data_IF_199142894489
#
_entry.id   IF_199142894489
#
_cell.length_a   1.000
_cell.length_b   1.000
_cell.length_c   1.000
_cell.angle_alpha   90.00
_cell.angle_beta   90.00
_cell.angle_gamma   90.00
#
_symmetry.space_group_name_H-M   'P 1'
#
loop_
_entity.id
_entity.type
_entity.pdbx_description
1 polymer ?
#
# COMPACT_ATOMS: atom_id res chain seq x y z
N UNK A 1 -2.21 -1.19 -35.21
CA UNK A 1 -1.26 -1.16 -33.80
C UNK A 1 -1.09 -0.12 -32.76
N UNK A 2 -2.09 0.44 -31.93
CA UNK A 2 -2.27 1.22 -31.52
C UNK A 2 -1.05 1.07 -30.40
N UNK A 3 0.57 1.31 -29.98
CA UNK A 3 0.94 1.86 -28.84
C UNK A 3 0.69 2.82 -28.29
N UNK A 4 0.11 2.57 -26.95
CA UNK A 4 -0.57 3.46 -26.13
C UNK A 4 1.22 3.51 -25.29
N UNK A 5 1.54 4.48 -25.51
CA UNK A 5 2.24 5.33 -24.65
C UNK A 5 1.41 5.32 -23.32
N UNK A 6 1.66 4.96 -22.32
CA UNK A 6 1.48 5.30 -21.09
C UNK A 6 2.64 6.42 -20.48
N UNK A 7 1.87 7.66 -20.71
CA UNK A 7 2.52 8.68 -19.87
C UNK A 7 3.26 8.38 -18.23
N UNK A 8 4.44 8.16 -17.80
CA UNK A 8 5.51 7.93 -16.84
C UNK A 8 3.90 8.19 -15.68
N UNK A 9 3.24 9.19 -15.24
CA UNK A 9 1.76 9.98 -14.50
C UNK A 9 1.02 9.08 -14.40
N UNK A 10 0.62 7.77 -14.97
CA UNK A 10 -0.71 6.86 -15.02
C UNK A 10 -0.55 5.41 -15.08
N UNK A 11 1.25 5.04 -14.38
CA UNK A 11 1.19 3.70 -14.28
C UNK A 11 0.42 3.26 -13.27
N UNK A 12 -0.30 1.62 -12.83
CA UNK A 12 -0.38 1.37 -12.29
C UNK A 12 0.40 1.07 -10.76
N UNK A 13 0.00 1.62 -9.87
CA UNK A 13 0.45 1.26 -8.61
C UNK A 13 0.06 0.36 -7.37
N UNK A 14 0.72 0.03 -6.47
CA UNK A 14 0.40 -1.06 -5.81
C UNK A 14 0.05 -0.47 -4.24
N UNK A 15 -1.06 -0.82 -3.97
CA UNK A 15 -1.68 -0.51 -2.59
C UNK A 15 -1.18 -1.19 -1.45
N UNK A 16 -0.56 -0.55 -0.53
CA UNK A 16 -0.22 -1.74 0.86
C UNK A 16 -0.53 -1.57 1.69
N UNK A 17 -1.63 -2.50 2.42
CA UNK A 17 -2.35 -2.19 3.51
C UNK A 17 -1.88 -2.54 4.59
N UNK A 18 -1.37 -1.94 5.82
CA UNK A 18 -0.95 -2.44 7.41
C UNK A 18 -2.12 -2.82 8.08
N UNK A 19 -2.67 -4.07 8.24
CA UNK A 19 -3.49 -4.35 9.00
C UNK A 19 -3.45 -4.99 10.63
N UNK A 20 -3.74 -4.07 11.39
CA UNK A 20 -3.83 -4.34 13.09
C UNK A 20 -4.73 -5.41 13.86
N UNK A 21 -4.37 -5.71 14.82
CA UNK A 21 -5.63 -5.81 15.80
C UNK A 21 -6.27 -4.39 16.14
N UNK A 22 -7.66 -3.79 16.39
CA UNK A 22 -7.81 -2.97 16.66
C UNK A 22 -8.29 -2.75 18.25
N UNK A 23 -7.52 -3.67 19.19
CA UNK A 23 -7.58 -3.87 20.83
C UNK A 23 -7.06 -2.73 21.33
N UNK A 24 -7.57 -1.82 22.00
CA UNK A 24 -7.03 -0.60 22.80
C UNK A 24 -6.25 -1.03 23.70
N UNK A 25 -5.46 -0.08 24.42
CA UNK A 25 -5.54 -0.52 26.34
C UNK A 25 -4.17 -1.10 26.29
N UNK A 26 -3.16 -1.16 24.91
CA UNK A 26 -1.30 -1.07 24.98
C UNK A 26 -1.42 -2.42 23.95
N UNK A 27 -2.69 -3.52 23.59
CA UNK A 27 -2.38 -4.26 22.22
C UNK A 27 -1.95 -3.17 20.91
N UNK A 28 -3.06 -2.72 20.39
CA UNK A 28 -2.72 -1.90 19.65
C UNK A 28 -1.84 -1.10 19.06
N UNK A 29 -1.25 -0.05 20.39
CA UNK A 29 -0.55 0.72 20.53
C UNK A 29 1.07 0.05 20.67
N UNK A 30 1.32 -1.20 21.17
CA UNK A 30 2.22 -1.79 21.00
C UNK A 30 2.69 -2.10 19.20
N UNK A 31 1.38 -2.47 18.56
CA UNK A 31 1.93 -3.26 17.38
C UNK A 31 1.99 -2.10 16.11
N UNK A 32 1.32 -0.67 16.45
CA UNK A 32 1.10 0.08 14.90
C UNK A 32 2.56 0.77 14.40
N UNK A 33 3.87 0.55 15.34
CA UNK A 33 5.07 0.85 14.20
C UNK A 33 5.28 -0.28 14.09
N UNK A 34 5.49 -2.08 14.20
CA UNK A 34 5.97 -2.64 13.44
C UNK A 34 4.95 -2.96 12.45
N UNK A 35 3.46 -2.87 12.68
CA UNK A 35 2.59 -3.24 11.03
C UNK A 35 3.17 -2.06 9.93
N UNK A 36 3.20 -0.80 10.46
CA UNK A 36 3.58 0.16 9.48
C UNK A 36 4.65 0.15 8.64
N UNK A 37 6.13 -0.22 9.96
CA UNK A 37 7.29 -0.94 9.11
C UNK A 37 7.16 -1.86 8.20
N UNK A 38 6.35 -2.86 8.42
CA UNK A 38 6.35 -4.03 7.50
C UNK A 38 6.02 -3.64 6.23
N UNK A 39 4.75 -2.32 6.18
CA UNK A 39 4.01 -2.08 5.10
C UNK A 39 5.48 -1.14 4.42
N UNK A 40 6.13 -0.34 4.88
CA UNK A 40 7.09 0.51 4.59
C UNK A 40 8.12 -0.29 3.81
N UNK A 41 8.81 -1.72 4.54
CA UNK A 41 9.56 -2.55 3.68
C UNK A 41 9.58 -3.24 3.03
N UNK A 42 7.67 -3.42 2.81
CA UNK A 42 7.29 -4.02 1.56
C UNK A 42 7.35 -3.42 0.39
N UNK A 43 6.95 -1.89 0.48
CA UNK A 43 6.83 -1.02 -0.58
C UNK A 43 8.37 -0.75 -1.08
N UNK A 44 9.60 -0.30 -0.14
CA UNK A 44 10.76 -0.33 -0.15
C UNK A 44 11.53 -1.80 -1.17
N UNK A 45 11.02 -2.60 -1.02
CA UNK A 45 11.17 -3.97 -1.70
C UNK A 45 10.87 -3.81 -2.68
N UNK A 46 9.92 -3.74 -3.04
CA UNK A 46 8.56 -3.72 -4.43
C UNK A 46 9.77 -2.46 -5.29
N UNK A 47 9.53 -1.68 -4.85
CA UNK A 47 9.83 -0.11 -5.68
C UNK A 47 11.58 -0.41 -5.76
N UNK A 48 12.43 -1.67 -5.37
CA UNK A 48 13.70 -1.50 -5.62
C UNK A 48 13.80 -2.46 -6.75
N UNK A 49 13.15 -3.59 -6.72
CA UNK A 49 13.67 -4.63 -7.30
C UNK A 49 12.37 -4.80 -8.04
N UNK A 50 11.37 -4.49 -8.77
CA UNK A 50 10.47 -4.00 -9.75
C UNK A 50 10.10 -2.79 -10.20
N UNK A 51 10.32 -3.71 -11.52
CA UNK A 51 10.25 -2.03 -12.85
C UNK A 51 8.68 -2.55 -13.82
N UNK A 52 8.23 -1.37 -13.98
CA UNK A 52 7.08 -1.81 -15.40
C UNK A 52 8.17 -1.73 -16.63
N UNK A 53 7.23 -2.42 -17.74
CA UNK A 53 7.53 -3.20 -18.58
C UNK A 53 8.62 -1.58 -19.53
N UNK A 54 7.99 -0.79 -19.47
CA UNK A 54 8.57 0.49 -20.31
C UNK A 54 10.24 0.95 -19.10
N UNK A 55 10.58 0.06 -17.62
CA UNK A 55 11.35 0.25 -17.36
C UNK A 55 11.77 1.14 -16.18
N UNK A 56 10.38 2.44 -15.63
CA UNK A 56 9.83 2.79 -14.74
C UNK A 56 10.16 1.69 -13.32
N UNK A 57 10.36 1.89 -12.49
CA UNK A 57 10.76 1.31 -11.26
C UNK A 57 8.79 2.29 -10.60
N UNK A 58 8.68 0.73 -9.68
CA UNK A 58 6.94 0.33 -9.65
C UNK A 58 7.08 1.37 -8.32
N UNK A 59 5.36 2.36 -8.34
CA UNK A 59 5.63 3.17 -6.91
C UNK A 59 4.32 2.41 -6.12
N UNK A 60 4.40 2.44 -4.96
CA UNK A 60 3.65 2.09 -4.01
C UNK A 60 2.50 3.28 -3.12
N UNK A 61 1.10 2.88 -2.69
CA UNK A 61 0.85 3.75 -1.88
C UNK A 61 0.42 3.30 -0.55
N UNK A 62 0.76 3.31 0.39
CA UNK A 62 0.56 2.80 1.66
C UNK A 62 -0.78 3.33 2.36
N UNK A 63 -1.69 2.95 2.85
CA UNK A 63 -2.63 3.46 3.81
C UNK A 63 -2.18 4.66 4.59
N UNK A 64 -2.97 5.54 5.28
CA UNK A 64 -2.44 7.03 6.06
C UNK A 64 -2.38 6.40 7.57
N UNK A 65 -3.32 4.94 7.93
CA UNK A 65 -2.87 4.27 9.30
C UNK A 65 -3.14 3.27 8.89
N UNK A 66 -2.70 2.60 10.13
CA UNK A 66 -2.69 0.43 9.90
C UNK A 66 -4.23 0.79 10.33
N UNK A 67 -4.69 -0.25 9.54
CA UNK A 67 -6.40 -0.82 9.26
C UNK A 67 -6.80 -2.08 10.60
N UNK A 68 -8.00 -1.67 11.43
CA UNK A 68 -8.46 -2.53 12.43
C UNK A 68 -9.71 -2.88 11.93
N UNK A 69 -10.79 -2.03 10.91
CA UNK A 69 -12.05 -2.15 10.73
C UNK A 69 -12.00 -1.50 9.88
N UNK A 70 -13.77 -1.17 9.72
CA UNK A 70 -14.22 -0.92 8.04
C UNK A 70 -13.96 0.34 7.81
N UNK A 71 -14.57 1.05 8.97
CA UNK A 71 -13.94 2.56 8.50
C UNK A 71 -12.62 3.05 8.12
N UNK A 72 -11.84 2.25 8.63
CA UNK A 72 -9.86 2.65 8.37
C UNK A 72 -9.84 1.78 6.97
N UNK A 73 -10.59 0.58 6.60
CA UNK A 73 -10.49 0.35 5.09
C UNK A 73 -11.07 1.07 4.38
N UNK A 74 -12.17 1.44 4.52
CA UNK A 74 -12.81 2.66 3.47
C UNK A 74 -11.96 3.46 3.45
N UNK A 75 -11.41 4.22 4.34
CA UNK A 75 -10.37 5.41 4.05
C UNK A 75 -9.19 4.99 3.01
N UNK A 76 -8.59 3.89 3.28
CA UNK A 76 -7.61 3.55 2.60
C UNK A 76 -8.24 3.12 0.96
N UNK A 77 -9.12 2.65 1.11
CA UNK A 77 -9.98 2.43 -0.58
C UNK A 77 -10.22 3.95 -0.81
N UNK A 78 -10.78 4.66 -0.90
CA UNK A 78 -10.97 6.29 -1.11
C UNK A 78 -9.63 6.84 -1.34
N UNK A 79 -8.12 6.36 -0.87
CA UNK A 79 -7.32 7.03 -1.16
C UNK A 79 -6.31 6.47 -2.62
N UNK A 80 -6.87 4.87 -2.47
CA UNK A 80 -6.13 3.96 -3.51
C UNK A 80 -6.96 4.26 -4.57
N UNK A 81 -8.69 4.64 -4.82
CA UNK A 81 -9.01 4.35 -5.69
C UNK A 81 -8.56 5.79 -6.56
N UNK A 82 -8.08 7.30 -5.73
CA UNK A 82 -7.35 8.11 -6.39
C UNK A 82 -6.07 8.27 -6.54
N UNK A 83 -5.30 7.18 -6.67
CA UNK A 83 -4.16 7.08 -7.25
C UNK A 83 -3.91 6.20 -8.11
N UNK A 84 -4.36 5.88 -8.74
CA UNK A 84 -4.37 4.56 -9.54
C UNK A 84 -3.83 3.45 -9.11
N UNK A 85 -4.19 3.19 -7.91
CA UNK A 85 -3.77 1.61 -7.62
C UNK A 85 -4.15 0.54 -8.37
N UNK A 86 -3.84 -0.41 -9.03
CA UNK A 86 -4.28 -1.52 -9.76
C UNK A 86 -4.07 -2.85 -9.43
N UNK A 87 -3.67 -3.14 -7.50
CA UNK A 87 -3.74 -4.34 -6.81
C UNK A 87 -3.37 -4.05 -5.67
N UNK A 88 -3.43 -4.83 -4.73
CA UNK A 88 -3.40 -4.48 -3.13
C UNK A 88 -2.15 -5.40 -2.87
N UNK A 89 -1.81 -5.58 -1.72
CA UNK A 89 -0.73 -6.03 -0.54
C UNK A 89 -1.26 -5.66 0.39
N UNK A 90 -2.15 -7.02 1.72
CA UNK A 90 -2.22 -6.52 2.63
C UNK A 90 -1.05 -7.66 3.68
N UNK A 91 -0.51 -6.46 4.84
CA UNK A 91 0.82 -7.22 5.67
C UNK A 91 0.17 -7.34 7.08
N UNK A 92 0.66 -7.75 8.07
CA UNK A 92 0.55 -7.58 9.39
C UNK A 92 1.16 -8.89 10.07
N UNK A 93 1.66 -8.30 11.24
CA UNK A 93 2.58 -9.53 11.73
C UNK A 93 1.58 -9.75 12.98
N UNK A 94 0.73 -9.54 13.47
CA UNK A 94 -0.72 -10.16 14.47
C UNK A 94 -1.89 -10.62 13.78
#
# INVERSE_FOLDING_TARGET
MNSQHQTLQNLPKIGIRPVIDGRRMGVRESLEEQTMNMAKATAQLLSEQLHHACGAAVECVIADGCIAGMAESAACEDKFSRQNVGLTITVTPC
#
